data_IF_659761166771
#
_entry.id   IF_659761166771
#
_cell.length_a   1.000
_cell.length_b   1.000
_cell.length_c   1.000
_cell.angle_alpha   90.00
_cell.angle_beta   90.00
_cell.angle_gamma   90.00
#
_symmetry.space_group_name_H-M   'P 1'
#
loop_
_entity.id
_entity.type
_entity.pdbx_description
1 polymer ?
#
# COMPACT_ATOMS: atom_id res chain seq x y z
N UNK A 1 -33.56 -5.68 -7.49
CA UNK A 1 -33.25 -5.34 -5.88
C UNK A 1 -32.17 -6.16 -5.38
N UNK A 2 -30.92 -6.21 -6.00
CA UNK A 2 -29.61 -6.61 -5.37
C UNK A 2 -28.46 -5.97 -4.83
N UNK A 3 -29.07 -5.69 -3.26
CA UNK A 3 -27.59 -4.14 -3.25
C UNK A 3 -26.48 -5.15 -2.31
N UNK A 4 -25.22 -4.83 -3.05
CA UNK A 4 -24.08 -4.97 -2.05
C UNK A 4 -24.02 -5.23 -0.69
N UNK A 5 -24.23 -6.35 -0.22
CA UNK A 5 -23.69 -7.21 0.67
C UNK A 5 -22.16 -7.76 0.31
N UNK A 6 -21.14 -7.45 0.27
CA UNK A 6 -19.84 -8.31 -0.47
C UNK A 6 -18.74 -7.44 0.29
N UNK A 7 -18.59 -6.98 0.94
CA UNK A 7 -17.14 -6.96 2.17
C UNK A 7 -16.95 -7.16 3.45
N UNK A 8 -18.06 -7.59 3.98
CA UNK A 8 -17.92 -7.63 6.07
C UNK A 8 -18.33 -9.00 6.12
N UNK A 9 -18.02 -10.21 5.13
CA UNK A 9 -18.42 -11.28 5.52
C UNK A 9 -17.48 -12.15 5.28
N UNK A 10 -15.81 -11.83 6.22
CA UNK A 10 -14.69 -13.02 5.69
C UNK A 10 -14.60 -13.21 7.34
N UNK A 11 -15.31 -13.22 8.51
CA UNK A 11 -15.12 -13.52 9.52
C UNK A 11 -16.59 -14.57 10.33
N UNK A 12 -16.04 -15.73 9.84
CA UNK A 12 -16.39 -17.56 10.32
C UNK A 12 -16.20 -18.51 9.43
N UNK A 13 -15.26 -19.04 10.59
CA UNK A 13 -14.48 -20.53 10.03
C UNK A 13 -13.89 -20.86 8.78
N UNK A 14 -12.77 -20.38 8.35
CA UNK A 14 -12.44 -20.96 7.57
C UNK A 14 -11.78 -22.29 7.99
N UNK A 15 -12.49 -23.48 7.81
CA UNK A 15 -11.34 -24.75 7.75
C UNK A 15 -10.93 -25.13 6.73
N UNK A 16 -9.33 -25.17 7.30
CA UNK A 16 -8.44 -25.54 6.96
C UNK A 16 -8.60 -26.89 6.11
N UNK A 17 -8.70 -27.18 5.07
CA UNK A 17 -8.63 -27.99 3.89
C UNK A 17 -6.74 -27.53 3.24
N UNK A 18 -6.45 -28.35 3.76
CA UNK A 18 -4.78 -28.70 3.75
C UNK A 18 -4.64 -29.13 1.81
N UNK A 19 -5.04 -28.31 0.95
CA UNK A 19 -4.15 -27.80 -0.27
C UNK A 19 -2.85 -27.42 -0.03
N UNK A 20 -2.19 -28.88 -1.10
CA UNK A 20 -0.96 -28.64 -1.16
C UNK A 20 -0.53 -28.18 -2.41
N UNK A 21 -0.38 -26.83 -1.99
CA UNK A 21 -0.38 -25.79 -3.21
C UNK A 21 1.03 -25.75 -2.57
N UNK A 22 2.39 -25.80 -3.84
CA UNK A 22 3.27 -25.62 -4.09
C UNK A 22 3.69 -23.81 -3.02
N UNK A 23 3.91 -23.55 -2.10
CA UNK A 23 4.38 -22.59 -1.38
C UNK A 23 5.27 -22.09 -2.16
N UNK A 24 5.24 -20.38 -2.26
CA UNK A 24 6.85 -19.70 -2.76
C UNK A 24 7.90 -20.08 -1.26
N UNK A 25 8.88 -20.32 -1.93
CA UNK A 25 9.68 -20.44 -0.68
C UNK A 25 10.56 -19.21 -0.85
N UNK A 26 10.42 -18.31 0.21
CA UNK A 26 10.48 -16.58 0.63
C UNK A 26 11.87 -16.88 1.33
N UNK A 27 12.49 -18.10 1.21
CA UNK A 27 14.34 -18.19 1.82
C UNK A 27 15.11 -17.68 0.70
N UNK A 28 14.17 -17.85 -0.58
CA UNK A 28 14.94 -17.93 -2.01
C UNK A 28 14.84 -16.13 -2.25
N UNK A 29 15.54 -15.23 -2.02
CA UNK A 29 15.80 -13.83 -2.73
C UNK A 29 15.50 -13.63 -4.16
N UNK A 30 14.95 -14.49 -4.97
CA UNK A 30 14.68 -14.48 -6.42
C UNK A 30 12.99 -13.99 -6.38
N UNK A 31 12.74 -14.70 -4.78
CA UNK A 31 10.98 -14.55 -4.69
C UNK A 31 10.71 -13.19 -4.29
N UNK A 32 11.74 -12.03 -4.16
CA UNK A 32 11.59 -10.55 -4.16
C UNK A 32 11.86 -10.14 -4.98
N UNK A 33 10.82 -9.32 -5.35
CA UNK A 33 11.56 -7.59 -6.05
C UNK A 33 11.92 -6.71 -5.58
N UNK A 34 12.54 -6.49 -4.44
CA UNK A 34 13.14 -5.80 -2.75
C UNK A 34 13.47 -6.27 -2.15
N UNK A 35 14.76 -6.54 -1.40
CA UNK A 35 14.96 -6.83 0.27
C UNK A 35 16.25 -6.55 0.31
N UNK A 36 16.50 -6.11 1.05
CA UNK A 36 18.01 -5.80 1.83
C UNK A 36 19.07 -6.68 1.10
N UNK A 37 20.06 -6.06 0.61
CA UNK A 37 21.32 -6.61 -0.20
C UNK A 37 20.64 -7.21 -1.55
N UNK A 38 19.03 -6.71 -2.32
CA UNK A 38 19.12 -7.10 -3.62
C UNK A 38 18.37 -5.77 -3.79
N UNK A 39 18.75 -4.86 -3.61
CA UNK A 39 17.59 -3.23 -3.58
C UNK A 39 17.91 -2.96 -5.70
N UNK A 40 16.51 -3.29 -6.30
CA UNK A 40 16.81 -2.17 -7.57
C UNK A 40 18.37 -0.76 -7.46
N UNK A 41 18.92 -0.95 -8.58
CA UNK A 41 19.40 0.20 -8.39
C UNK A 41 19.11 1.30 -8.43
N UNK A 42 17.57 1.96 -9.31
CA UNK A 42 17.15 2.91 -9.39
C UNK A 42 16.64 3.19 -8.11
N UNK A 43 16.46 1.99 -7.13
CA UNK A 43 15.65 2.91 -5.58
C UNK A 43 16.56 3.74 -5.03
N UNK A 44 17.74 3.36 -4.69
CA UNK A 44 19.37 4.65 -4.26
C UNK A 44 19.39 6.10 -4.93
N UNK A 45 18.43 6.00 -6.03
CA UNK A 45 18.48 7.62 -6.72
C UNK A 45 17.30 8.02 -5.55
N UNK A 46 16.25 7.54 -5.06
CA UNK A 46 15.80 8.23 -4.05
C UNK A 46 15.82 8.43 -3.13
N UNK A 47 17.16 8.30 -2.97
CA UNK A 47 17.61 7.93 -1.30
C UNK A 47 18.68 8.97 -1.09
N UNK A 48 18.26 9.99 -0.62
CA UNK A 48 19.23 11.12 -0.11
C UNK A 48 19.36 11.23 1.55
N UNK A 49 18.82 10.83 1.78
CA UNK A 49 18.69 10.70 3.56
C UNK A 49 18.77 9.45 4.04
N UNK A 50 19.86 8.70 4.56
CA UNK A 50 19.72 7.00 4.93
C UNK A 50 20.21 6.93 6.43
N UNK A 51 19.49 8.02 7.19
CA UNK A 51 19.38 7.90 8.75
C UNK A 51 17.72 7.29 9.51
N UNK A 52 17.21 6.74 8.46
CA UNK A 52 15.88 5.76 8.97
C UNK A 52 15.96 4.52 8.48
N UNK A 53 16.59 3.96 7.25
CA UNK A 53 16.95 3.10 6.79
C UNK A 53 17.26 1.95 7.58
N UNK A 54 17.62 1.82 8.35
CA UNK A 54 18.27 1.22 9.20
C UNK A 54 17.88 0.87 10.94
N UNK A 55 16.30 1.44 10.89
CA UNK A 55 15.60 1.74 12.17
C UNK A 55 14.05 1.51 12.29
N UNK A 56 13.46 1.10 10.69
CA UNK A 56 12.78 0.65 10.69
C UNK A 56 12.47 0.33 9.06
N UNK A 57 11.33 -0.60 9.14
CA UNK A 57 11.19 -1.75 7.97
C UNK A 57 9.48 -1.14 6.90
N UNK A 58 10.04 -0.91 5.89
CA UNK A 58 8.73 -0.94 5.07
C UNK A 58 8.44 -2.02 3.99
N UNK A 59 7.34 -2.99 4.37
CA UNK A 59 6.75 -3.82 3.43
C UNK A 59 5.94 -3.62 2.54
N UNK A 60 6.19 -3.39 1.24
CA UNK A 60 5.31 -3.24 -0.28
C UNK A 60 4.94 -4.38 -0.68
N UNK A 61 3.38 -3.69 -0.80
CA UNK A 61 2.51 -5.02 -1.65
C UNK A 61 1.95 -4.27 -3.16
N UNK A 62 2.68 -4.39 -4.05
CA UNK A 62 2.17 -3.45 -5.41
C UNK A 62 1.04 -4.06 -5.43
N UNK A 63 0.45 -2.97 -7.09
CA UNK A 63 -0.96 -3.78 -7.30
C UNK A 63 -0.55 -4.53 -8.35
N UNK A 64 -1.70 -5.17 -8.81
CA UNK A 64 -1.98 -6.60 -9.69
C UNK A 64 -1.60 -5.70 -11.41
N UNK A 65 -0.55 -5.93 -11.73
CA UNK A 65 -0.17 -6.00 -13.53
C UNK A 65 -0.84 -6.72 -14.23
N UNK A 66 -1.45 -8.17 -13.99
CA UNK A 66 -2.46 -8.49 -14.85
C UNK A 66 -3.83 -8.43 -15.20
N UNK A 67 -4.06 -7.39 -16.31
CA UNK A 67 -4.96 -6.30 -16.96
C UNK A 67 -5.31 -6.58 -18.49
N UNK A 68 -4.81 -7.53 -18.44
CA UNK A 68 -5.22 -7.38 -20.37
C UNK A 68 -6.44 -8.49 -20.02
N UNK A 69 -7.18 -7.77 -21.16
CA UNK A 69 -8.39 -8.55 -21.31
C UNK A 69 -8.46 -10.00 -21.75
N UNK A 70 -7.30 -9.82 -22.72
CA UNK A 70 -7.30 -11.18 -23.11
C UNK A 70 -6.55 -12.66 -22.36
N UNK A 71 -5.87 -12.11 -21.15
CA UNK A 71 -5.75 -13.01 -20.38
C UNK A 71 -6.40 -14.07 -20.20
N UNK A 72 -6.75 -15.39 -20.30
CA UNK A 72 -7.18 -16.50 -19.15
C UNK A 72 -7.17 -16.99 -17.99
N UNK A 73 -5.78 -16.50 -17.59
CA UNK A 73 -5.40 -17.11 -16.20
C UNK A 73 -6.21 -16.08 -15.14
N UNK A 74 -6.17 -17.08 -14.20
CA UNK A 74 -6.73 -16.07 -12.82
C UNK A 74 -5.53 -15.14 -12.48
N UNK A 75 -4.61 -16.30 -11.78
CA UNK A 75 -3.38 -15.72 -11.36
C UNK A 75 -1.88 -15.98 -12.19
N UNK A 76 -1.28 -14.94 -12.54
CA UNK A 76 0.33 -15.37 -12.89
C UNK A 76 0.85 -16.36 -12.15
N UNK A 77 1.88 -17.10 -12.77
CA UNK A 77 2.84 -18.39 -12.26
C UNK A 77 4.16 -17.59 -11.97
N UNK A 78 4.85 -18.13 -11.02
CA UNK A 78 5.88 -17.59 -10.67
C UNK A 78 7.03 -19.00 -10.54
N UNK A 79 8.52 -18.78 -11.09
CA UNK A 79 8.65 -17.50 -11.27
C UNK A 79 8.53 -16.78 -12.61
N UNK A 80 8.57 -15.78 -12.99
CA UNK A 80 8.22 -15.32 -13.87
C UNK A 80 9.17 -13.62 -14.10
N UNK A 81 10.00 -13.60 -14.86
CA UNK A 81 10.82 -12.68 -15.38
C UNK A 81 10.92 -11.56 -15.77
N UNK A 82 9.58 -11.37 -16.73
CA UNK A 82 8.74 -10.36 -17.26
C UNK A 82 8.00 -9.50 -16.07
N UNK A 83 7.19 -10.68 -15.53
CA UNK A 83 6.71 -10.18 -14.41
C UNK A 83 7.60 -9.00 -13.47
N UNK A 84 8.69 -9.79 -13.19
CA UNK A 84 9.76 -8.87 -12.03
C UNK A 84 9.89 -7.75 -12.67
N UNK A 85 9.87 -7.75 -14.32
CA UNK A 85 10.67 -6.36 -14.90
C UNK A 85 9.54 -5.79 -14.67
N UNK A 86 8.18 -6.07 -14.78
CA UNK A 86 7.06 -4.89 -14.48
C UNK A 86 7.69 -4.35 -13.33
N UNK A 87 7.31 -5.27 -12.24
CA UNK A 87 7.15 -5.30 -11.05
C UNK A 87 8.10 -4.39 -10.24
N UNK A 88 9.58 -3.83 -10.80
CA UNK A 88 10.56 -3.33 -10.54
C UNK A 88 10.13 -1.84 -11.55
N UNK A 89 9.70 -1.75 -12.73
CA UNK A 89 9.75 -0.58 -13.29
C UNK A 89 8.42 0.22 -13.19
N UNK A 90 7.53 -0.77 -13.10
CA UNK A 90 6.12 0.23 -12.65
C UNK A 90 6.41 0.27 -10.74
N UNK A 91 6.23 -1.13 -10.20
CA UNK A 91 5.78 -0.70 -8.64
C UNK A 91 6.66 -0.10 -7.83
N UNK A 92 8.06 -0.43 -8.13
CA UNK A 92 9.02 -0.13 -6.83
C UNK A 92 9.52 1.37 -7.40
N UNK A 93 9.92 1.77 -8.65
CA UNK A 93 10.45 2.73 -9.24
C UNK A 93 9.27 3.80 -9.12
N UNK A 94 7.65 3.63 -9.57
CA UNK A 94 6.88 4.63 -9.62
C UNK A 94 6.09 4.81 -8.55
N UNK A 95 5.99 4.10 -7.66
CA UNK A 95 5.34 3.51 -6.39
C UNK A 95 6.15 3.71 -5.20
N UNK A 96 6.53 2.58 -4.78
CA UNK A 96 7.58 2.17 -3.50
C UNK A 96 8.31 3.03 -3.19
N UNK A 97 9.16 3.83 -4.56
CA UNK A 97 10.14 4.73 -4.28
C UNK A 97 9.75 5.70 -3.57
N UNK A 98 8.66 5.94 -2.74
CA UNK A 98 7.96 7.08 -2.25
C UNK A 98 8.49 6.94 -0.75
N UNK A 99 8.37 5.49 -0.32
CA UNK A 99 9.04 5.44 1.12
C UNK A 99 10.36 5.01 1.15
N UNK A 100 11.22 5.28 0.17
CA UNK A 100 12.69 4.42 -0.05
C UNK A 100 13.73 5.13 1.31
N UNK A 101 12.85 6.31 1.59
CA UNK A 101 13.90 6.93 2.92
C UNK A 101 13.40 6.82 4.23
N UNK A 102 12.18 5.27 4.57
CA UNK A 102 11.42 5.51 5.32
C UNK A 102 11.64 3.85 6.39
N UNK A 103 12.34 3.44 5.37
CA UNK A 103 12.98 2.03 6.14
C UNK A 103 13.71 1.04 4.82
N UNK A 104 14.00 -0.10 5.69
CA UNK A 104 14.56 -0.87 4.69
C UNK A 104 12.96 -1.81 3.79
N UNK A 105 13.82 -1.93 2.71
CA UNK A 105 12.34 -2.26 1.79
C UNK A 105 12.14 -3.52 1.26
N UNK A 106 11.24 -3.91 1.35
CA UNK A 106 10.91 -5.49 1.62
C UNK A 106 9.60 -5.57 0.63
N UNK A 107 9.37 -6.21 -0.57
CA UNK A 107 8.23 -6.40 -1.83
C UNK A 107 8.63 -7.75 -2.19
N UNK A 108 7.43 -8.60 -1.35
CA UNK A 108 7.89 -10.29 -2.00
C UNK A 108 7.15 -9.77 -3.41
N UNK A 109 7.52 -11.29 -4.22
CA UNK A 109 6.71 -11.65 -5.34
C UNK A 109 5.89 -12.03 -5.10
N UNK A 110 4.29 -12.37 -5.43
CA UNK A 110 3.38 -13.01 -5.00
C UNK A 110 2.81 -13.14 -6.61
N UNK A 111 1.66 -14.47 -6.56
CA UNK A 111 0.88 -14.73 -7.59
C UNK A 111 -0.37 -13.86 -7.73
N UNK A 112 0.16 -12.34 -8.38
CA UNK A 112 -1.20 -11.71 -8.03
C UNK A 112 -2.51 -12.34 -8.83
N UNK A 113 -3.24 -11.83 -8.54
CA UNK A 113 -4.96 -11.98 -9.53
C UNK A 113 -5.15 -10.99 -10.36
N UNK A 114 -5.70 -11.76 -11.48
CA UNK A 114 -6.05 -10.88 -12.49
C UNK A 114 -7.02 -9.86 -12.01
N UNK A 115 -6.67 -8.96 -12.63
CA UNK A 115 -8.10 -7.69 -12.29
C UNK A 115 -9.51 -8.39 -12.42
N UNK A 116 -9.85 -8.93 -13.07
CA UNK A 116 -11.01 -9.41 -13.11
C UNK A 116 -11.73 -10.26 -12.19
N UNK A 117 -10.93 -10.87 -10.93
CA UNK A 117 -10.70 -11.00 -10.03
C UNK A 117 -12.35 -10.32 -9.08
N UNK A 118 -12.36 -9.03 -9.24
CA UNK A 118 -13.29 -7.85 -8.70
C UNK A 118 -14.31 -7.90 -9.05
N UNK A 119 -14.66 -8.24 -10.17
CA UNK A 119 -15.52 -7.99 -10.95
C UNK A 119 -16.32 -9.52 -10.83
N UNK A 120 -15.80 -11.08 -10.86
CA UNK A 120 -16.18 -12.52 -11.10
C UNK A 120 -16.06 -13.00 -9.59
N UNK A 121 -16.29 -12.36 -8.26
CA UNK A 121 -15.73 -13.14 -7.37
C UNK A 121 -16.56 -14.87 -7.22
N UNK A 122 -17.86 -14.79 -7.18
CA UNK A 122 -18.03 -15.99 -6.82
C UNK A 122 -18.05 -17.05 -8.30
N UNK A 123 -17.26 -16.81 -9.46
CA UNK A 123 -17.07 -17.38 -10.53
C UNK A 123 -15.49 -17.65 -10.90
N UNK A 124 -14.46 -17.81 -9.65
CA UNK A 124 -12.99 -18.05 -9.20
C UNK A 124 -12.21 -17.06 -9.05
N UNK A 125 -12.85 -15.79 -8.61
CA UNK A 125 -11.93 -14.65 -8.85
C UNK A 125 -11.32 -14.55 -7.25
N UNK A 126 -12.66 -14.77 -5.68
CA UNK A 126 -12.28 -14.74 -4.93
C UNK A 126 -11.48 -16.47 -4.20
N UNK A 127 -11.74 -17.29 -4.91
CA UNK A 127 -10.25 -18.10 -5.22
C UNK A 127 -8.94 -17.78 -5.39
N UNK A 128 -8.78 -16.69 -6.56
CA UNK A 128 -7.71 -15.92 -7.01
C UNK A 128 -7.47 -15.23 -6.15
N UNK A 129 -8.41 -14.21 -5.58
CA UNK A 129 -7.68 -12.98 -4.90
C UNK A 129 -7.06 -14.11 -3.22
N UNK A 130 -7.68 -14.94 -3.27
CA UNK A 130 -7.46 -15.39 -1.49
C UNK A 130 -6.03 -16.39 -1.77
N UNK A 131 -5.25 -17.14 -3.08
CA UNK A 131 -3.80 -17.17 -3.26
C UNK A 131 -3.39 -16.68 -3.18
N UNK A 132 -3.77 -15.03 -4.15
CA UNK A 132 -2.51 -14.07 -3.86
C UNK A 132 -2.01 -13.42 -2.57
N UNK A 133 -3.04 -13.67 -1.87
CA UNK A 133 -2.89 -13.35 0.06
C UNK A 133 -2.47 -14.44 0.74
N UNK A 134 -2.55 -15.37 0.30
CA UNK A 134 -1.91 -16.64 1.06
C UNK A 134 -0.27 -16.39 0.54
N UNK A 135 -0.01 -16.38 -0.65
CA UNK A 135 1.24 -16.04 -0.87
C UNK A 135 2.25 -14.29 -0.22
N UNK A 136 1.24 -13.39 -0.26
CA UNK A 136 1.64 -12.76 0.64
C UNK A 136 1.71 -12.46 2.32
N UNK A 137 0.98 -13.29 2.82
CA UNK A 137 0.97 -13.64 4.26
C UNK A 137 1.86 -14.63 4.87
N UNK A 138 2.32 -15.64 3.56
CA UNK A 138 3.49 -15.93 4.57
C UNK A 138 4.83 -15.38 4.12
N UNK A 139 4.96 -14.39 3.15
CA UNK A 139 5.94 -13.72 2.64
C UNK A 139 6.77 -12.67 3.95
N UNK A 140 5.06 -12.14 4.84
CA UNK A 140 5.11 -11.45 5.81
C UNK A 140 5.36 -12.50 7.04
N UNK A 141 4.86 -13.18 7.38
CA UNK A 141 5.19 -14.15 8.17
C UNK A 141 6.74 -14.63 8.26
N UNK A 142 7.66 -14.49 7.13
CA UNK A 142 8.59 -15.16 6.69
C UNK A 142 9.69 -13.86 7.13
N UNK A 143 8.75 -12.76 6.95
CA UNK A 143 9.96 -11.35 7.21
C UNK A 143 9.90 -11.60 8.55
N UNK A 144 8.83 -11.15 9.02
CA UNK A 144 8.45 -11.13 10.70
C UNK A 144 9.67 -12.55 11.26
N UNK A 145 9.96 -13.07 10.52
CA UNK A 145 10.87 -14.68 11.51
C UNK A 145 12.10 -14.07 11.38
N UNK A 146 12.53 -13.85 10.45
CA UNK A 146 13.83 -13.85 9.91
C UNK A 146 14.65 -12.28 9.60
N UNK A 147 13.57 -11.29 9.33
CA UNK A 147 14.38 -9.87 9.16
C UNK A 147 13.56 -8.66 10.06
N UNK A 148 12.45 -8.62 10.57
CA UNK A 148 11.72 -7.26 11.43
C UNK A 148 12.74 -7.41 12.42
N UNK A 149 13.11 -8.61 13.54
CA UNK A 149 13.46 -7.95 14.69
C UNK A 149 13.34 -6.89 15.66
N UNK A 150 11.77 -6.85 15.98
CA UNK A 150 11.69 -5.30 16.27
C UNK A 150 11.47 -4.61 15.91
N UNK A 151 11.53 -4.02 14.74
CA UNK A 151 11.77 -2.64 13.62
C UNK A 151 9.97 -2.14 13.67
N UNK A 152 9.89 -0.98 13.70
CA UNK A 152 8.37 -0.52 13.63
C UNK A 152 8.66 -0.48 11.80
N UNK A 153 6.95 -0.80 11.75
CA UNK A 153 6.48 -1.25 10.34
C UNK A 153 6.33 0.01 9.75
N UNK A 154 6.08 0.13 8.47
CA UNK A 154 5.11 1.20 7.68
C UNK A 154 4.62 -0.16 6.30
N UNK A 155 3.58 -0.41 6.43
CA UNK A 155 2.94 -0.62 5.42
C UNK A 155 2.60 0.16 3.81
N UNK A 156 3.47 -0.18 2.62
CA UNK A 156 2.86 0.34 1.63
C UNK A 156 2.66 -0.22 0.73
N UNK A 157 1.38 0.14 -0.31
CA UNK A 157 0.74 -0.30 -1.23
C UNK A 157 -0.34 0.13 -1.89
N UNK A 158 -0.92 -0.40 -3.09
CA UNK A 158 -1.87 0.28 -4.36
C UNK A 158 -2.77 -0.99 -4.34
N UNK A 159 -3.98 -0.48 -4.63
CA UNK A 159 -4.60 -1.36 -5.43
C UNK A 159 -4.90 -2.93 -4.67
N UNK A 160 -5.02 -3.88 -5.71
CA UNK A 160 -5.29 -4.94 -4.64
C UNK A 160 -3.69 -5.51 -4.14
N UNK A 161 -2.99 -4.74 -4.14
CA UNK A 161 -1.95 -5.31 -2.37
C UNK A 161 -2.48 -4.40 -1.53
N UNK A 162 -3.24 -3.10 -1.45
CA UNK A 162 -4.28 -2.38 -0.28
C UNK A 162 -5.19 -3.45 0.43
N UNK A 163 -5.74 -4.02 -0.84
CA UNK A 163 -6.15 -5.51 -0.53
C UNK A 163 -5.71 -6.50 0.35
N UNK A 164 -4.43 -6.41 0.15
CA UNK A 164 -3.73 -7.73 1.03
C UNK A 164 -3.37 -7.05 1.80
N UNK A 165 -2.59 -6.23 2.23
CA UNK A 165 -2.21 -5.46 3.41
C UNK A 165 -3.53 -5.22 4.42
N UNK A 166 -4.83 -5.06 3.72
CA UNK A 166 -6.19 -5.13 4.29
C UNK A 166 -5.92 -6.27 5.51
N UNK A 167 -5.90 -7.50 4.85
CA UNK A 167 -6.30 -8.59 4.87
C UNK A 167 -5.12 -8.98 6.57
N UNK A 168 -3.47 -8.77 6.03
CA UNK A 168 -2.54 -8.54 6.99
C UNK A 168 -2.69 -8.03 8.43
N UNK A 169 -3.49 -6.69 8.00
CA UNK A 169 -3.46 -5.64 9.20
C UNK A 169 -4.65 -6.25 9.93
N UNK A 170 -5.96 -7.02 9.29
CA UNK A 170 -7.20 -7.87 10.02
C UNK A 170 -6.46 -8.71 11.18
N UNK A 171 -5.40 -9.50 10.10
CA UNK A 171 -5.26 -10.95 10.99
C UNK A 171 -3.93 -10.67 12.01
N UNK A 172 -3.03 -9.79 11.66
CA UNK A 172 -1.99 -9.42 12.64
C UNK A 172 -1.44 -8.49 13.55
N UNK A 173 -2.48 -7.30 13.59
CA UNK A 173 -2.26 -6.71 13.62
C UNK A 173 -3.28 -5.19 14.57
N UNK A 174 -4.92 -5.34 13.80
CA UNK A 174 -6.31 -5.38 14.69
C UNK A 174 -6.41 -5.68 15.79
N UNK A 175 -6.19 -5.08 17.18
CA UNK A 175 -6.75 -5.42 18.44
C UNK A 175 -5.55 -6.53 19.21
N UNK A 176 -4.23 -6.34 18.29
CA UNK A 176 -3.19 -7.17 18.82
C UNK A 176 -1.82 -5.99 18.84
N UNK A 177 -0.88 -7.27 19.66
CA UNK A 177 0.40 -6.30 20.60
C UNK A 177 1.34 -5.80 19.33
N UNK A 178 1.01 -6.46 17.60
CA UNK A 178 1.85 -5.99 16.61
C UNK A 178 1.91 -5.22 16.42
N UNK A 179 0.37 -4.23 16.85
CA UNK A 179 0.19 -2.70 16.46
C UNK A 179 0.91 -2.02 17.24
N UNK A 180 1.73 -1.95 17.91
CA UNK A 180 2.52 -1.21 18.79
C UNK A 180 3.95 -0.95 17.87
N UNK A 181 4.37 -2.00 16.77
CA UNK A 181 5.47 -1.93 15.88
C UNK A 181 4.94 -0.91 14.71
N UNK A 182 3.45 -0.91 13.93
CA UNK A 182 2.98 -0.40 13.19
C UNK A 182 2.92 1.29 12.92
N UNK A 183 3.87 2.27 12.45
CA UNK A 183 4.12 3.42 12.02
C UNK A 183 2.76 4.09 11.82
N UNK A 184 2.33 3.30 10.63
CA UNK A 184 1.45 3.40 9.62
C UNK A 184 1.30 2.48 8.30
N UNK A 185 -0.01 2.48 7.73
CA UNK A 185 -0.57 1.57 6.50
C UNK A 185 -1.06 2.41 5.68
N UNK A 186 -0.40 2.40 4.37
CA UNK A 186 -0.81 3.68 3.67
C UNK A 186 -1.61 2.51 2.41
N UNK A 187 -2.75 2.51 2.55
CA UNK A 187 -4.15 1.48 1.95
C UNK A 187 -4.59 2.04 1.01
N UNK A 188 -4.17 3.03 -0.35
CA UNK A 188 -4.76 3.53 -1.32
C UNK A 188 -5.50 2.76 -2.58
N UNK A 189 -6.57 3.29 -3.02
CA UNK A 189 -7.23 2.55 -4.37
C UNK A 189 -7.71 1.08 -3.73
N UNK A 190 -8.75 1.20 -2.25
CA UNK A 190 -9.51 0.30 -2.30
C UNK A 190 -10.46 1.30 -1.45
N UNK A 191 -11.90 0.44 -1.56
CA UNK A 191 -12.64 1.52 -0.30
C UNK A 191 -12.66 0.61 0.68
N UNK A 192 -12.58 0.94 1.82
CA UNK A 192 -12.63 0.84 3.59
C UNK A 192 -13.55 1.37 4.40
N UNK A 193 -14.56 0.05 4.17
CA UNK A 193 -15.78 0.35 5.70
C UNK A 193 -15.19 1.28 7.40
N UNK A 194 -16.42 1.54 7.38
CA UNK A 194 -16.23 2.14 9.27
C UNK A 194 -16.08 0.40 10.19
N UNK A 195 -16.40 -0.29 9.59
CA UNK A 195 -16.85 -2.05 9.81
C UNK A 195 -15.37 -3.03 9.67
N UNK A 196 -14.29 -2.17 8.64
CA UNK A 196 -13.40 -3.19 8.05
C UNK A 196 -12.23 -3.34 9.46
N UNK A 197 -12.22 -2.48 10.17
CA UNK A 197 -11.10 -2.53 11.70
C UNK A 197 -12.05 -2.27 12.85
N UNK A 198 -11.95 -3.53 13.85
CA UNK A 198 -12.70 -3.72 15.08
C UNK A 198 -12.32 -2.23 16.01
N UNK A 199 -10.46 -2.39 15.81
CA UNK A 199 -9.59 -1.80 16.68
C UNK A 199 -8.67 -0.35 15.88
N UNK A 200 -8.34 -0.85 14.83
CA UNK A 200 -7.49 0.02 14.20
C UNK A 200 -7.80 0.96 13.31
N UNK A 201 -7.38 2.28 14.12
CA UNK A 201 -7.92 3.67 13.65
C UNK A 201 -7.75 4.10 12.13
N UNK A 202 -8.43 4.92 11.52
CA UNK A 202 -7.92 5.76 10.68
C UNK A 202 -7.32 6.82 10.33
N UNK A 203 -6.22 6.86 10.48
CA UNK A 203 -5.27 8.04 10.90
C UNK A 203 -5.76 9.59 10.45
N UNK A 204 -6.14 10.50 11.13
CA UNK A 204 -6.59 12.03 10.65
C UNK A 204 -6.07 13.17 10.84
N UNK A 205 -4.57 12.66 11.20
CA UNK A 205 -3.69 14.17 11.46
C UNK A 205 -2.33 13.51 10.87
N UNK A 206 -1.43 14.31 10.15
CA UNK A 206 -0.80 14.48 9.57
C UNK A 206 0.52 13.60 10.50
N UNK A 207 0.76 13.47 11.44
CA UNK A 207 1.51 12.81 12.73
C UNK A 207 1.09 12.01 13.75
N UNK A 208 -0.29 11.67 12.85
CA UNK A 208 -0.54 10.40 13.71
C UNK A 208 -0.19 8.88 13.16
N UNK A 209 -0.24 7.75 14.09
CA UNK A 209 0.49 6.58 14.40
C UNK A 209 -0.42 5.34 14.73
N UNK A 210 0.22 4.54 14.40
CA UNK A 210 -0.71 3.36 15.24
C UNK A 210 -2.31 2.95 14.24
N UNK A 211 -2.05 2.95 13.01
CA UNK A 211 -3.73 3.31 11.80
C UNK A 211 -2.77 2.61 11.01
N UNK A 212 -4.20 3.53 9.57
CA UNK A 212 -4.25 3.34 8.50
C UNK A 212 -4.42 4.53 7.69
N UNK A 213 -3.83 5.00 6.96
CA UNK A 213 -4.77 6.00 5.71
C UNK A 213 -4.83 5.21 4.45
N UNK A 214 -6.03 5.61 3.50
CA UNK A 214 -6.68 5.59 2.72
C UNK A 214 -7.31 6.51 1.83
N UNK A 215 -7.22 6.63 0.44
CA UNK A 215 -8.00 7.75 -0.82
C UNK A 215 -7.86 6.75 -1.81
N UNK A 216 -8.71 7.54 -2.79
CA UNK A 216 -8.94 6.90 -4.22
C UNK A 216 -9.03 8.20 -5.17
N UNK A 217 -7.94 8.27 -6.29
CA UNK A 217 -8.09 9.22 -6.88
C UNK A 217 -9.01 9.55 -7.74
N UNK A 218 -9.87 10.28 -8.91
CA UNK A 218 -10.57 10.62 -9.79
C UNK A 218 -10.36 11.91 -10.29
N UNK A 219 -10.86 11.66 -11.77
CA UNK A 219 -11.43 12.99 -12.49
C UNK A 219 -12.32 13.78 -11.77
N UNK A 220 -11.99 14.90 -12.19
CA UNK A 220 -13.74 15.83 -11.73
C UNK A 220 -15.30 15.62 -12.03
N UNK A 221 -15.38 14.41 -12.86
CA UNK A 221 -16.71 13.60 -12.60
C UNK A 221 -16.70 12.55 -11.98
N UNK A 222 -17.38 12.12 -11.13
CA UNK A 222 -17.66 11.03 -10.38
C UNK A 222 -18.49 10.03 -11.50
N UNK A 223 -18.11 8.86 -11.41
CA UNK A 223 -18.49 8.03 -12.55
C UNK A 223 -19.01 6.15 -11.78
N UNK A 224 -19.30 5.39 -12.59
CA UNK A 224 -19.94 4.55 -11.94
C UNK A 224 -18.88 3.66 -11.17
N UNK A 225 -17.92 3.35 -11.15
CA UNK A 225 -17.03 3.29 -10.86
C UNK A 225 -16.66 3.76 -9.04
N UNK A 226 -17.00 5.01 -9.27
CA UNK A 226 -16.96 5.59 -7.46
C UNK A 226 -18.17 5.12 -6.71
N UNK A 227 -19.62 5.44 -7.41
CA UNK A 227 -20.72 5.55 -6.86
C UNK A 227 -20.61 3.25 -6.51
N UNK A 228 -19.87 2.53 -7.12
CA UNK A 228 -19.96 1.11 -6.76
C UNK A 228 -19.06 0.77 -5.79
N UNK A 229 -17.89 1.81 -5.56
CA UNK A 229 -16.50 1.01 -4.98
C UNK A 229 -16.30 2.08 -3.82
N UNK A 230 -16.45 3.34 -3.51
CA UNK A 230 -15.36 4.05 -3.02
C UNK A 230 -16.65 5.14 -2.35
N UNK A 231 -17.97 5.07 -2.68
CA UNK A 231 -18.91 5.97 -2.28
C UNK A 231 -19.64 5.79 -0.48
N UNK A 232 -19.42 6.81 0.16
CA UNK A 232 -19.68 5.97 1.49
C UNK A 232 -18.41 5.87 2.60
N UNK A 233 -16.90 5.46 1.30
CA UNK A 233 -16.30 4.49 2.10
C UNK A 233 -15.10 5.55 3.12
N UNK A 234 -14.19 5.17 3.69
CA UNK A 234 -12.99 5.97 4.39
C UNK A 234 -12.20 6.76 3.44
N UNK A 235 -12.06 7.84 3.36
CA UNK A 235 -10.60 8.50 2.92
C UNK A 235 -10.20 9.76 3.85
N UNK A 236 -8.98 10.19 3.59
CA UNK A 236 -8.48 11.03 4.14
C UNK A 236 -8.22 11.86 2.65
N UNK A 237 -7.80 13.19 2.87
CA UNK A 237 -6.94 14.02 1.77
C UNK A 237 -5.45 13.84 1.79
N UNK A 238 -4.66 12.96 1.15
CA UNK A 238 -3.06 12.89 0.91
C UNK A 238 -2.15 14.07 0.95
N UNK A 239 -2.75 15.67 0.56
CA UNK A 239 -1.89 16.32 0.44
C UNK A 239 -2.33 16.96 1.70
N UNK A 240 -3.09 16.85 2.76
CA UNK A 240 -2.75 17.32 4.42
C UNK A 240 -3.32 16.71 5.05
N UNK A 241 -3.28 15.41 4.55
CA UNK A 241 -2.90 13.98 6.00
C UNK A 241 -4.20 14.44 7.25
N UNK A 242 -5.27 14.77 6.66
CA UNK A 242 -6.36 14.77 7.03
C UNK A 242 -7.95 14.76 6.60
N UNK A 243 -9.33 15.16 6.94
CA UNK A 243 -10.45 15.02 6.45
C UNK A 243 -10.90 16.72 5.59
N UNK A 244 -9.88 17.17 5.68
CA UNK A 244 -9.81 18.55 5.12
C UNK A 244 -10.77 18.54 3.24
N UNK A 245 -11.73 19.18 3.45
CA UNK A 245 -12.77 18.71 2.11
C UNK A 245 -11.72 19.67 0.79
N UNK A 246 -10.51 20.25 0.96
CA UNK A 246 -9.85 20.76 -0.08
C UNK A 246 -8.35 21.37 0.09
N UNK A 247 -7.52 20.76 -0.49
CA UNK A 247 -6.29 21.57 -0.40
C UNK A 247 -6.03 21.75 -1.98
N UNK A 248 -5.32 23.37 -1.96
CA UNK A 248 -5.10 24.00 -2.60
C UNK A 248 -3.87 23.68 -3.38
N UNK A 249 -3.82 23.86 -4.82
CA UNK A 249 -2.79 23.27 -5.33
C UNK A 249 -0.68 23.54 -4.99
N UNK A 250 -1.25 24.94 -4.25
CA UNK A 250 0.34 25.16 -3.71
C UNK A 250 0.62 24.32 -2.24
N UNK A 251 0.01 23.98 -1.79
CA UNK A 251 0.04 22.49 -0.94
C UNK A 251 0.80 21.44 -1.32
N UNK A 252 0.58 20.91 -2.42
CA UNK A 252 1.02 19.65 -3.15
C UNK A 252 2.40 19.73 -3.10
N UNK A 253 2.81 18.74 -2.93
CA UNK A 253 4.63 18.88 -2.73
C UNK A 253 5.28 17.95 -4.32
N UNK A 254 4.39 17.20 -4.45
CA UNK A 254 5.04 16.72 -5.73
C UNK A 254 4.23 15.46 -6.62
N UNK A 255 4.02 15.40 -7.68
CA UNK A 255 3.39 14.54 -8.42
C UNK A 255 4.95 13.74 -9.33
N UNK A 256 5.27 12.50 -9.10
CA UNK A 256 6.30 11.80 -9.60
C UNK A 256 5.57 11.20 -11.02
N UNK A 257 6.06 12.10 -11.99
CA UNK A 257 5.03 11.91 -13.31
C UNK A 257 6.34 10.76 -14.39
N UNK A 258 5.54 9.93 -15.39
CA UNK A 258 6.19 9.10 -16.14
C UNK A 258 6.76 9.22 -16.76
N UNK A 259 7.47 10.64 -16.93
CA UNK A 259 8.91 10.98 -17.42
C UNK A 259 9.90 11.41 -16.47
N UNK A 260 9.68 10.62 -15.53
CA UNK A 260 10.97 10.41 -14.41
C UNK A 260 11.25 11.38 -13.83
N UNK A 261 10.42 12.73 -13.59
CA UNK A 261 10.81 14.37 -13.17
C UNK A 261 9.40 14.29 -11.97
N UNK A 262 9.69 15.17 -10.94
CA UNK A 262 8.71 15.82 -10.43
C UNK A 262 8.12 17.18 -10.31
N UNK A 263 6.38 17.33 -10.35
CA UNK A 263 6.34 18.22 -10.77
C UNK A 263 5.32 18.44 -9.33
N UNK A 264 5.87 19.96 -8.97
CA UNK A 264 5.47 20.55 -7.35
C UNK A 264 4.53 21.41 -7.90
N UNK A 265 2.64 21.31 -6.49
CA UNK A 265 1.94 22.56 -7.60
C UNK A 265 1.37 21.72 -8.69
N UNK A 266 1.32 20.49 -8.65
CA UNK A 266 0.52 20.11 -9.82
C UNK A 266 -1.11 20.11 -10.18
N UNK A 267 -1.90 19.91 -8.90
CA UNK A 267 -3.32 20.39 -8.95
C UNK A 267 -3.95 20.73 -7.85
N UNK A 268 -5.02 20.91 -7.66
CA UNK A 268 -5.87 21.06 -6.40
C UNK A 268 -6.55 19.86 -6.32
N UNK A 269 -6.70 19.23 -4.25
CA UNK A 269 -7.82 18.09 -4.31
C UNK A 269 -8.76 18.52 -3.54
N UNK A 270 -9.85 17.51 -4.30
CA UNK A 270 -11.38 17.77 -3.40
C UNK A 270 -11.72 16.29 -2.73
N UNK A 271 -11.89 16.16 -1.36
CA UNK A 271 -12.60 14.97 -1.05
C UNK A 271 -13.53 15.17 -0.71
N UNK A 272 -14.42 14.37 -1.47
CA UNK A 272 -15.93 14.05 -1.47
C UNK A 272 -16.05 13.00 -1.40
N UNK A 273 -16.80 12.70 -0.02
CA UNK A 273 -17.66 11.30 -0.06
C UNK A 273 -16.65 9.60 -0.77
N UNK A 274 -15.74 9.43 0.51
CA UNK A 274 -14.68 8.56 -0.20
C UNK A 274 -13.85 8.46 -1.05
N UNK A 275 -13.50 9.59 -1.90
CA UNK A 275 -13.12 9.84 -3.35
C UNK A 275 -12.13 11.26 -2.85
N UNK A 276 -10.79 11.28 -3.69
CA UNK A 276 -10.12 12.20 -3.79
C UNK A 276 -10.46 12.62 -5.30
N UNK A 277 -11.13 13.89 -5.95
CA UNK A 277 -11.23 14.30 -7.13
C UNK A 277 -9.88 15.46 -7.20
N UNK A 278 -9.04 15.51 -8.47
CA UNK A 278 -8.23 16.39 -8.78
C UNK A 278 -8.44 17.14 -9.58
N UNK A 279 -7.90 18.55 -9.70
CA UNK A 279 -7.95 19.21 -10.98
C UNK A 279 -6.55 18.49 -12.26
N UNK A 280 -7.06 19.20 -13.14
CA UNK A 280 -6.46 18.62 -14.32
C UNK A 280 -4.39 18.86 -13.93
N UNK A 281 -4.07 17.71 -14.00
CA UNK A 281 -2.59 18.22 -13.56
C UNK A 281 -1.51 19.20 -14.73
N UNK A 282 -1.24 19.71 -13.64
CA UNK A 282 0.15 21.21 -14.59
C UNK A 282 0.99 19.88 -15.14
N UNK A 283 1.65 19.38 -16.01
CA UNK A 283 2.40 18.46 -16.61
C UNK A 283 2.52 18.75 -18.32
N UNK A 284 3.64 18.38 -18.69
CA UNK A 284 4.06 18.45 -20.00
C UNK A 284 3.11 17.09 -20.14
N UNK A 285 2.76 17.11 -21.73
CA UNK A 285 1.78 16.04 -22.14
C UNK A 285 0.35 15.54 -21.84
N UNK A 286 -0.05 16.35 -21.08
CA UNK A 286 -1.03 16.59 -19.95
C UNK A 286 -2.58 15.73 -21.08
N UNK A 287 -2.47 15.60 -22.29
CA UNK A 287 -3.21 15.19 -23.30
C UNK A 287 -3.39 13.59 -22.80
N UNK A 288 -1.88 12.98 -22.82
CA UNK A 288 -2.12 11.53 -22.09
C UNK A 288 -2.44 11.55 -20.59
N UNK A 289 -2.51 12.25 -19.54
CA UNK A 289 -3.16 12.30 -18.80
C UNK A 289 -4.88 12.38 -18.67
N UNK A 290 -4.80 13.22 -19.78
CA UNK A 290 -6.55 13.51 -19.62
C UNK A 290 -7.40 12.31 -20.86
N UNK A 291 -6.50 11.23 -21.36
CA UNK A 291 -7.15 10.11 -21.31
C UNK A 291 -7.25 9.06 -21.02
N UNK A 292 -6.70 8.97 -19.48
CA UNK A 292 -7.01 7.91 -18.51
C UNK A 292 -7.97 8.15 -18.13
N UNK A 293 -9.29 6.82 -17.68
CA UNK A 293 -10.67 7.13 -17.95
C UNK A 293 -10.62 7.66 -16.17
N UNK A 294 -10.13 7.24 -15.06
CA UNK A 294 -9.63 7.32 -14.12
C UNK A 294 -8.34 7.57 -13.73
N UNK A 295 -7.74 8.29 -12.17
CA UNK A 295 -6.90 8.33 -11.73
C UNK A 295 -6.25 7.32 -10.43
N UNK A 296 -6.66 6.66 -10.76
CA UNK A 296 -6.80 5.21 -9.76
C UNK A 296 -5.23 4.77 -10.23
N UNK A 297 -4.49 4.52 -11.26
CA UNK A 297 -3.51 4.31 -11.73
C UNK A 297 -2.40 4.92 -10.70
N UNK A 298 -2.30 6.37 -10.51
CA UNK A 298 -1.68 7.26 -10.06
C UNK A 298 -1.76 7.34 -8.09
N UNK A 299 -2.76 6.43 -7.81
CA UNK A 299 -2.74 7.40 -6.56
C UNK A 299 -1.75 7.54 -5.34
N UNK A 300 -0.64 6.52 -5.79
CA UNK A 300 1.17 6.92 -4.87
C UNK A 300 1.45 7.99 -5.67
N UNK A 301 2.00 7.78 -7.17
CA UNK A 301 2.68 8.85 -7.92
C UNK A 301 2.21 10.31 -8.13
N UNK A 302 1.10 10.29 -7.95
CA UNK A 302 0.22 12.03 -7.75
C UNK A 302 1.05 12.55 -6.73
N UNK A 303 0.82 11.38 -5.72
CA UNK A 303 1.23 12.38 -4.28
C UNK A 303 2.32 11.80 -3.48
N UNK A 304 3.05 11.22 -4.36
CA UNK A 304 4.49 10.77 -4.52
C UNK A 304 5.51 11.34 -3.33
N UNK A 305 5.80 12.42 -3.44
CA UNK A 305 6.24 13.95 -2.35
C UNK A 305 5.67 13.86 -1.16
N UNK A 306 4.23 14.42 -1.14
CA UNK A 306 3.46 14.51 -0.19
C UNK A 306 3.68 12.88 0.71
N UNK A 307 3.26 11.75 -0.41
CA UNK A 307 3.61 10.46 1.30
C UNK A 307 4.39 10.46 1.74
N UNK A 308 6.04 10.83 1.09
CA UNK A 308 7.71 11.09 1.45
C UNK A 308 7.81 11.32 2.28
N UNK A 309 7.24 12.54 2.51
CA UNK A 309 7.28 14.14 3.39
C UNK A 309 6.24 13.28 4.86
N UNK A 310 5.15 12.70 4.50
CA UNK A 310 4.22 12.67 5.30
C UNK A 310 4.87 10.90 6.52
N UNK A 311 5.68 10.03 5.31
CA UNK A 311 6.09 8.86 5.91
C UNK A 311 7.10 9.22 7.18
N UNK A 312 8.03 9.91 6.84
CA UNK A 312 9.21 10.14 7.85
C UNK A 312 8.90 11.37 8.84
N UNK A 313 7.39 11.69 8.76
CA UNK A 313 6.84 12.58 9.78
C UNK A 313 6.74 11.60 10.90
N UNK A 314 5.62 10.98 10.59
CA UNK A 314 5.17 9.67 11.35
C UNK A 314 6.53 9.00 12.25
N UNK A 315 7.24 8.52 11.38
CA UNK A 315 8.28 7.44 11.36
C UNK A 315 9.08 8.55 12.95
N UNK A 316 9.61 9.73 12.97
CA UNK A 316 9.72 9.98 13.36
C UNK A 316 9.28 10.21 15.01
N UNK A 317 7.43 10.68 14.59
CA UNK A 317 6.39 10.63 15.79
C UNK A 317 6.92 9.10 16.52
N UNK A 318 6.93 8.25 15.88
CA UNK A 318 7.13 6.75 16.47
C UNK A 318 8.34 6.53 17.45
N UNK A 319 9.32 6.64 16.74
CA UNK A 319 10.55 7.22 17.73
C UNK A 319 10.46 7.98 18.71
N UNK A 320 9.77 9.38 18.42
CA UNK A 320 9.53 10.04 20.02
C UNK A 320 8.84 9.22 20.79
N UNK A 321 7.79 8.85 20.58
CA UNK A 321 7.10 8.49 20.91
C UNK A 321 7.38 6.93 21.92
N UNK A 322 7.81 5.84 21.61
CA UNK A 322 8.68 5.12 21.79
C UNK A 322 9.61 4.72 22.46
N UNK A 323 10.56 6.07 22.42
CA UNK A 323 12.40 5.79 23.11
C UNK A 323 12.12 6.10 24.26
N UNK A 324 11.07 6.25 25.20
CA UNK A 324 10.76 5.64 27.05
C UNK A 324 10.94 3.62 26.99
N UNK A 325 10.19 3.17 25.88
CA UNK A 325 10.57 1.81 25.98
C UNK A 325 11.08 1.10 25.34
N UNK A 326 12.36 1.37 24.57
CA UNK A 326 13.49 0.95 23.60
C UNK A 326 14.83 0.99 24.71
N UNK A 327 14.52 2.00 25.50
CA UNK A 327 15.84 2.62 26.42
C UNK A 327 15.29 1.59 27.74
N UNK A 328 14.21 0.65 28.18
CA UNK A 328 13.56 0.03 29.45
C UNK A 328 14.17 -1.41 28.75
N UNK A 329 14.28 -1.83 27.98
CA UNK A 329 14.57 -2.72 27.36
C UNK A 329 15.72 -3.15 27.22
N UNK A 330 16.34 -2.42 26.63
CA UNK A 330 18.43 -2.01 26.64
C UNK A 330 18.84 -2.51 28.58
N UNK A 331 18.08 -1.78 29.51
CA UNK A 331 18.18 -1.99 30.62
C UNK A 331 18.21 -2.83 31.25
N UNK A 332 17.17 -3.71 30.64
CA UNK A 332 16.70 -5.50 31.09
C UNK A 332 17.71 -6.43 30.93
N UNK A 333 18.45 -6.20 29.51
CA UNK A 333 19.20 -7.27 28.63
C UNK A 333 20.70 -6.75 29.59
N UNK A 334 21.32 -6.21 30.23
CA UNK A 334 22.49 -6.35 31.07
C UNK A 334 21.94 -5.89 32.56
N UNK A 335 21.92 -7.00 33.06
CA UNK A 335 21.87 -7.24 34.36
C UNK A 335 23.60 -7.19 34.83
N UNK A 336 23.74 -6.38 35.84
CA UNK A 336 24.75 -5.86 36.28
C UNK A 336 25.71 -7.78 37.37
#
# INVERSE_FOLDING_TARGET
MFRCIIFCLFVSHVFLTAFSQNNIDYSDLNNWATIPGKDPAHLNKFIKDSTWIKKADVFYIYPTFLVDKKDTIWNISLPDSNHLKTVVKKGIKFQASAWAESGRMFAPLYRQAHIRSYHHLENGGKKALLKAYNDVREAFKFYLKEYNNGRPIIFASHSQGATHVTLLLQEFFDGKDLTDQLITAYIPGIGIDSSTFSSLPMLTKANDINGYVTWNTFKKKLNDKYEMWYKGKKAINPVTWNTSKTASRNLHKGFYYVNSKMYKNAFTTHLIDGGIWITKPKVPFRSLSAALKDYHIGDVNLFWEDIKQNSKARLKTWFKVHKNHLNKNQNKSNPK
#
